data_IF_952335024688
#
_entry.id   IF_952335024688
#
_cell.length_a   1.000
_cell.length_b   1.000
_cell.length_c   1.000
_cell.angle_alpha   90.00
_cell.angle_beta   90.00
_cell.angle_gamma   90.00
#
_symmetry.space_group_name_H-M   'P 1'
#
loop_
_entity.id
_entity.type
_entity.pdbx_description
1 polymer ?
#
# COMPACT_ATOMS: atom_id res chain seq x y z
N UNK A 1 -17.76 -16.43 35.18
CA UNK A 1 -18.25 -17.81 36.30
C UNK A 1 -18.24 -18.87 35.24
N UNK A 2 -18.62 -18.71 34.42
CA UNK A 2 -18.09 -20.03 33.18
C UNK A 2 -17.11 -20.51 33.71
N UNK A 3 -15.53 -20.24 33.04
CA UNK A 3 -14.36 -21.00 32.98
C UNK A 3 -13.94 -21.20 34.52
N UNK A 4 -14.36 -20.56 35.80
CA UNK A 4 -14.31 -21.28 37.10
C UNK A 4 -14.72 -22.24 37.24
N UNK A 5 -16.45 -22.42 36.70
CA UNK A 5 -16.93 -23.61 37.09
C UNK A 5 -16.27 -24.85 36.65
N UNK A 6 -15.30 -24.57 35.22
CA UNK A 6 -14.86 -25.70 35.14
C UNK A 6 -15.50 -26.15 33.74
N UNK A 7 -16.36 -25.74 32.77
CA UNK A 7 -17.09 -25.78 31.16
C UNK A 7 -15.90 -25.47 30.23
N UNK A 8 -15.29 -26.05 29.83
CA UNK A 8 -14.05 -25.71 28.74
C UNK A 8 -14.13 -25.88 27.27
N UNK A 9 -13.49 -24.93 26.50
CA UNK A 9 -13.35 -25.64 25.03
C UNK A 9 -12.04 -26.29 24.69
N UNK A 10 -11.97 -27.63 24.21
CA UNK A 10 -10.71 -27.91 23.70
C UNK A 10 -9.81 -27.41 23.99
N UNK A 11 -9.53 -26.76 23.31
CA UNK A 11 -7.85 -26.05 23.78
C UNK A 11 -7.70 -25.34 24.97
N UNK A 12 -8.47 -24.92 26.03
CA UNK A 12 -8.48 -24.57 27.65
C UNK A 12 -8.70 -26.18 28.75
N UNK A 13 -8.99 -27.25 27.88
CA UNK A 13 -9.38 -28.13 28.51
C UNK A 13 -8.03 -28.99 29.42
N UNK A 14 -8.20 -28.78 30.81
CA UNK A 14 -7.09 -29.45 31.47
C UNK A 14 -7.51 -30.23 32.45
N UNK A 15 -7.40 -31.55 32.74
CA UNK A 15 -7.49 -32.87 33.26
C UNK A 15 -7.17 -31.96 34.98
N UNK A 16 -8.01 -32.88 35.60
CA UNK A 16 -8.23 -32.00 37.00
C UNK A 16 -8.58 -30.66 37.37
N UNK A 17 -8.61 -29.75 36.73
CA UNK A 17 -9.35 -28.48 36.56
C UNK A 17 -10.48 -28.45 35.79
N UNK A 18 -10.50 -28.85 35.16
CA UNK A 18 -11.94 -28.91 33.80
C UNK A 18 -12.71 -29.79 34.17
N UNK A 19 -13.90 -29.28 34.34
CA UNK A 19 -15.19 -30.31 34.72
C UNK A 19 -16.25 -31.25 33.33
N UNK A 20 -16.34 -29.94 32.39
CA UNK A 20 -16.90 -30.31 30.93
C UNK A 20 -16.03 -29.97 29.89
N UNK A 21 -15.56 -30.55 29.09
CA UNK A 21 -14.97 -30.32 27.94
C UNK A 21 -16.13 -30.20 26.67
N UNK A 22 -16.49 -28.76 25.84
CA UNK A 22 -17.42 -28.45 25.37
C UNK A 22 -16.83 -28.06 23.78
N UNK A 23 -18.01 -27.98 22.91
CA UNK A 23 -17.55 -27.06 21.90
C UNK A 23 -18.08 -25.45 21.90
N UNK A 24 -17.78 -24.83 20.51
CA UNK A 24 -18.31 -23.62 20.62
C UNK A 24 -19.58 -22.97 20.72
N UNK A 25 -20.56 -24.15 20.50
CA UNK A 25 -21.95 -23.90 20.52
C UNK A 25 -22.65 -24.09 22.18
N UNK A 26 -21.72 -25.21 22.62
CA UNK A 26 -22.11 -25.39 24.16
C UNK A 26 -21.74 -24.55 25.24
N UNK A 27 -20.39 -24.25 24.96
CA UNK A 27 -19.79 -23.01 25.77
C UNK A 27 -20.85 -21.33 25.72
N UNK A 28 -20.63 -20.94 24.62
CA UNK A 28 -21.73 -20.10 24.28
C UNK A 28 -23.28 -20.16 25.52
N UNK A 29 -23.44 -21.28 24.91
CA UNK A 29 -25.16 -21.65 25.71
C UNK A 29 -24.69 -21.46 27.49
N UNK A 30 -23.22 -22.56 27.80
CA UNK A 30 -23.02 -21.70 29.42
C UNK A 30 -22.32 -20.57 29.59
N UNK A 31 -22.34 -19.67 28.66
CA UNK A 31 -21.24 -18.15 28.92
C UNK A 31 -23.59 -17.31 28.87
N UNK A 32 -23.91 -17.43 28.32
CA UNK A 32 -25.19 -17.05 28.56
C UNK A 32 -26.25 -17.11 29.48
N UNK A 33 -25.99 -18.53 29.53
CA UNK A 33 -26.94 -18.84 31.38
C UNK A 33 -26.27 -18.06 32.37
N UNK A 34 -24.76 -18.09 32.39
CA UNK A 34 -24.12 -16.87 33.35
C UNK A 34 -24.08 -15.64 33.37
N UNK A 35 -24.56 -14.87 32.34
CA UNK A 35 -24.81 -13.28 32.03
C UNK A 35 -24.81 -12.46 33.08
N UNK A 36 -24.53 -11.33 33.56
CA UNK A 36 -24.68 -10.62 34.94
C UNK A 36 -23.61 -11.51 35.87
N UNK A 37 -23.36 -12.43 35.88
CA UNK A 37 -22.54 -13.09 37.51
C UNK A 37 -21.05 -12.95 37.26
N UNK A 38 -20.67 -11.99 38.05
CA UNK A 38 -19.37 -11.91 38.55
C UNK A 38 -18.39 -13.11 38.67
N UNK A 39 -17.27 -13.64 38.04
CA UNK A 39 -16.37 -14.71 39.60
C UNK A 39 -16.03 -14.43 40.24
N UNK A 40 -16.12 -15.25 40.85
CA UNK A 40 -16.07 -16.16 42.90
C UNK A 40 -14.72 -16.24 43.11
N UNK A 41 -14.36 -16.81 41.80
CA UNK A 41 -12.67 -17.38 42.07
C UNK A 41 -11.42 -17.19 41.24
N UNK A 42 -11.77 -15.97 40.03
CA UNK A 42 -11.49 -15.57 39.60
C UNK A 42 -11.29 -14.03 39.70
N UNK A 43 -10.17 -13.51 39.95
CA UNK A 43 -10.29 -12.31 40.19
C UNK A 43 -10.88 -11.04 39.15
N UNK A 44 -12.11 -10.50 38.88
CA UNK A 44 -13.01 -9.46 38.11
C UNK A 44 -11.87 -8.51 37.61
N UNK A 45 -12.18 -8.73 36.17
CA UNK A 45 -11.18 -7.18 35.75
C UNK A 45 -11.75 -6.09 35.60
N UNK A 46 -11.74 -5.07 36.14
CA UNK A 46 -12.68 -3.53 35.72
C UNK A 46 -11.78 -2.93 35.61
N UNK A 47 -11.81 -1.79 34.14
CA UNK A 47 -11.23 -1.38 33.30
C UNK A 47 -11.41 0.20 33.97
N UNK A 48 -10.75 0.88 34.35
CA UNK A 48 -11.45 2.75 34.35
C UNK A 48 -11.44 3.09 32.91
N UNK A 49 -12.25 4.02 32.56
CA UNK A 49 -12.76 4.62 31.55
C UNK A 49 -11.77 5.57 31.79
N UNK A 50 -10.66 5.65 31.28
CA UNK A 50 -9.50 6.50 31.39
C UNK A 50 -9.82 7.41 30.17
N UNK A 51 -10.00 8.66 30.42
CA UNK A 51 -10.53 10.22 29.57
C UNK A 51 -9.26 10.46 28.90
N UNK A 52 -8.88 9.83 27.80
CA UNK A 52 -7.99 10.31 26.81
C UNK A 52 -7.82 11.64 26.38
N UNK A 53 -7.06 12.43 27.44
CA UNK A 53 -6.92 13.71 26.97
C UNK A 53 -6.28 14.00 25.17
N UNK A 54 -7.52 14.68 24.79
CA UNK A 54 -7.14 15.34 23.57
C UNK A 54 -5.97 15.99 23.49
N UNK A 55 -4.84 15.82 23.01
CA UNK A 55 -3.93 16.87 23.11
C UNK A 55 -4.14 17.89 21.79
N UNK A 56 -4.25 19.24 21.77
CA UNK A 56 -4.59 19.98 20.48
C UNK A 56 -3.21 19.38 19.05
N UNK A 57 -3.80 18.61 18.28
CA UNK A 57 -2.73 18.80 16.91
C UNK A 57 -2.05 20.11 16.75
N UNK A 58 -0.86 20.30 16.75
CA UNK A 58 -0.17 21.06 16.49
C UNK A 58 0.39 20.70 15.16
N UNK A 59 -0.13 21.46 14.24
CA UNK A 59 0.79 21.66 12.39
C UNK A 59 1.62 22.00 12.76
N UNK A 60 3.02 22.12 12.77
CA UNK A 60 4.17 22.08 12.21
C UNK A 60 4.13 22.72 10.85
N UNK A 61 4.01 23.62 10.64
CA UNK A 61 4.88 24.60 8.99
C UNK A 61 5.71 23.37 8.84
N UNK A 62 5.49 22.97 7.33
CA UNK A 62 6.08 22.26 6.52
C UNK A 62 7.43 23.21 5.99
N UNK A 63 8.74 23.81 6.71
CA UNK A 63 9.40 24.54 5.58
C UNK A 63 10.59 24.12 4.50
N UNK A 64 9.99 22.83 4.02
CA UNK A 64 10.68 22.02 3.04
C UNK A 64 10.43 22.67 1.65
N UNK A 65 11.49 23.04 0.68
CA UNK A 65 11.46 23.27 -0.13
C UNK A 65 10.70 21.74 -1.16
N UNK A 66 9.46 22.26 -1.55
CA UNK A 66 8.90 20.84 -2.36
C UNK A 66 8.97 21.21 -4.02
N UNK A 67 9.97 20.54 -4.92
CA UNK A 67 9.87 20.79 -6.52
C UNK A 67 9.72 19.79 -7.16
N UNK A 68 8.77 20.05 -8.30
CA UNK A 68 8.37 18.85 -9.24
C UNK A 68 9.50 18.54 -10.37
N UNK A 69 9.92 17.30 -10.57
CA UNK A 69 11.06 16.97 -11.08
C UNK A 69 10.81 15.73 -12.22
N UNK A 70 9.55 15.28 -12.13
CA UNK A 70 8.98 14.07 -13.03
C UNK A 70 7.66 13.46 -12.79
N UNK A 71 7.44 12.34 -13.97
CA UNK A 71 6.05 11.90 -13.47
C UNK A 71 6.00 10.01 -13.73
N UNK A 72 5.71 9.63 -13.18
CA UNK A 72 5.21 8.32 -13.18
C UNK A 72 4.21 8.12 -13.99
N UNK A 73 4.11 7.39 -15.00
CA UNK A 73 2.72 7.27 -15.87
C UNK A 73 2.08 6.10 -16.05
N UNK A 74 1.15 5.66 -15.68
CA UNK A 74 0.64 4.02 -15.41
C UNK A 74 0.14 3.93 -16.71
N UNK A 75 0.41 2.82 -17.36
CA UNK A 75 0.04 2.25 -18.89
C UNK A 75 -0.73 0.78 -18.79
N UNK A 76 -1.69 1.00 -19.00
CA UNK A 76 -2.24 -0.56 -19.56
C UNK A 76 -2.31 -1.09 -20.71
N UNK A 77 -1.31 -2.15 -20.64
CA UNK A 77 -0.77 -2.58 -22.50
C UNK A 77 -0.87 -4.43 -22.45
N UNK A 78 -1.15 -5.04 -23.24
CA UNK A 78 -0.54 -6.41 -23.44
C UNK A 78 0.46 -6.86 -24.12
N UNK A 79 1.02 -5.82 -24.80
CA UNK A 79 2.40 -6.08 -25.24
C UNK A 79 3.49 -6.57 -24.56
N UNK A 80 3.89 -7.50 -25.19
CA UNK A 80 5.40 -8.29 -24.54
C UNK A 80 6.14 -7.37 -23.87
N UNK A 81 6.88 -7.32 -23.09
CA UNK A 81 8.41 -6.40 -22.84
C UNK A 81 9.18 -5.50 -23.84
N UNK A 82 9.17 -6.44 -24.91
CA UNK A 82 10.27 -6.30 -25.86
C UNK A 82 9.56 -5.20 -27.08
N UNK A 83 8.12 -5.51 -27.23
CA UNK A 83 7.64 -4.74 -27.97
C UNK A 83 7.01 -2.99 -27.04
N UNK A 84 6.92 -3.57 -26.03
CA UNK A 84 6.69 -2.54 -25.26
C UNK A 84 7.27 -1.53 -25.20
N UNK A 85 8.67 -1.40 -25.01
CA UNK A 85 10.03 -0.46 -24.54
C UNK A 85 10.10 -0.22 -26.45
N UNK A 86 10.20 -0.95 -26.94
CA UNK A 86 10.44 -0.58 -28.11
C UNK A 86 9.28 0.69 -28.53
N UNK A 87 8.04 0.06 -28.23
CA UNK A 87 6.96 1.03 -29.09
C UNK A 87 7.51 2.33 -27.93
N UNK A 88 7.23 2.39 -26.91
CA UNK A 88 7.65 3.56 -26.23
C UNK A 88 8.90 4.88 -26.20
N UNK A 89 9.82 4.11 -27.02
CA UNK A 89 11.50 4.88 -27.38
C UNK A 89 11.01 5.40 -28.86
N UNK A 90 9.96 4.73 -29.82
CA UNK A 90 9.78 5.15 -30.63
C UNK A 90 8.81 6.55 -31.00
N UNK A 91 7.94 6.60 -29.75
CA UNK A 91 7.27 7.88 -29.16
C UNK A 91 8.08 9.07 -29.50
N UNK A 92 7.78 9.92 -30.55
CA UNK A 92 8.52 10.94 -30.64
C UNK A 92 8.31 12.08 -29.24
N UNK A 93 8.80 12.47 -28.23
CA UNK A 93 8.97 12.95 -26.96
C UNK A 93 9.76 14.41 -26.83
N UNK A 94 9.56 15.24 -27.51
CA UNK A 94 11.00 16.12 -28.06
C UNK A 94 11.45 16.90 -26.56
N UNK A 95 10.88 16.98 -25.30
CA UNK A 95 11.23 17.53 -24.27
C UNK A 95 10.87 16.49 -23.19
N UNK A 96 11.05 15.25 -23.04
CA UNK A 96 11.20 14.37 -21.93
C UNK A 96 12.41 12.95 -22.75
N UNK A 97 12.66 12.15 -21.35
CA UNK A 97 13.59 11.06 -21.30
C UNK A 97 12.74 9.96 -20.74
N UNK A 98 12.54 9.04 -21.19
CA UNK A 98 12.21 8.00 -20.76
C UNK A 98 13.60 7.65 -19.71
N UNK A 99 13.45 7.58 -18.61
CA UNK A 99 14.26 7.27 -17.24
C UNK A 99 14.01 5.71 -17.11
N UNK A 100 13.00 4.89 -17.25
CA UNK A 100 12.97 3.80 -16.85
C UNK A 100 11.41 3.05 -16.73
N UNK A 101 11.47 1.74 -16.41
CA UNK A 101 9.94 1.05 -16.62
C UNK A 101 9.93 0.00 -15.54
N UNK A 102 8.91 -0.09 -14.81
CA UNK A 102 9.08 -1.18 -14.37
C UNK A 102 7.61 -1.76 -14.02
N UNK A 103 7.06 -3.11 -13.76
CA UNK A 103 6.39 -4.13 -13.58
C UNK A 103 6.36 -4.54 -12.34
N UNK A 104 5.48 -4.61 -11.48
CA UNK A 104 5.12 -4.93 -10.28
C UNK A 104 6.47 -4.50 -9.16
N UNK A 105 6.61 -3.42 -9.42
CA UNK A 105 7.79 -2.91 -8.85
C UNK A 105 9.20 -3.19 -9.21
N UNK A 106 9.13 -4.23 -10.10
CA UNK A 106 10.60 -4.42 -10.52
C UNK A 106 11.31 -3.85 -11.79
N UNK A 107 12.20 -3.70 -11.79
CA UNK A 107 12.54 -2.93 -12.61
C UNK A 107 12.82 -3.72 -14.03
N UNK A 108 12.13 -3.17 -15.03
CA UNK A 108 11.99 -4.39 -16.52
C UNK A 108 13.06 -3.28 -17.42
N UNK A 109 12.96 -2.04 -17.95
CA UNK A 109 14.01 -1.41 -18.52
C UNK A 109 14.52 -0.34 -17.54
N UNK A 110 15.98 0.59 -17.99
CA UNK A 110 16.99 -0.63 -18.47
C UNK A 110 17.59 -1.70 -17.49
N UNK A 111 17.76 -2.52 -18.55
CA UNK A 111 18.31 -3.91 -17.56
C UNK A 111 17.93 -4.54 -16.55
N UNK A 112 16.82 -5.10 -17.09
CA UNK A 112 15.94 -6.06 -16.77
C UNK A 112 16.12 -6.88 -16.50
N UNK A 113 15.58 -7.99 -15.15
CA UNK A 113 15.90 -9.11 -15.44
C UNK A 113 14.50 -10.19 -16.76
N UNK A 114 15.57 -10.79 -17.46
CA UNK A 114 14.22 -11.36 -18.77
C UNK A 114 13.46 -12.32 -18.15
N UNK A 115 13.90 -13.26 -16.44
CA UNK A 115 12.68 -14.05 -15.69
C UNK A 115 11.72 -13.25 -15.15
N UNK A 116 11.78 -11.82 -15.04
CA UNK A 116 11.04 -10.84 -14.43
C UNK A 116 9.15 -11.32 -15.28
N UNK A 117 8.19 -11.79 -14.47
CA UNK A 117 7.07 -11.82 -14.80
C UNK A 117 6.57 -10.75 -14.80
N UNK A 118 6.20 -9.95 -16.30
CA UNK A 118 5.06 -9.08 -16.07
C UNK A 118 3.78 -8.79 -16.11
N UNK A 119 3.26 -8.59 -16.10
CA UNK A 119 1.62 -7.87 -16.09
C UNK A 119 1.04 -6.89 -16.85
N UNK A 120 0.00 -6.75 -17.11
CA UNK A 120 -0.33 -5.68 -18.40
C UNK A 120 -0.46 -4.15 -17.84
N UNK A 121 0.09 -3.99 -16.79
CA UNK A 121 0.37 -2.66 -16.11
C UNK A 121 1.40 -2.48 -15.90
N UNK A 122 1.96 -1.40 -16.70
CA UNK A 122 3.55 -0.92 -16.73
C UNK A 122 3.47 0.75 -15.90
N UNK A 123 4.71 0.74 -15.63
CA UNK A 123 5.27 2.00 -14.58
C UNK A 123 5.81 2.44 -15.46
N UNK A 124 5.48 3.75 -16.23
CA UNK A 124 6.81 4.03 -16.95
C UNK A 124 7.53 5.76 -15.99
N UNK A 125 8.51 5.68 -16.28
CA UNK A 125 9.09 7.37 -15.31
C UNK A 125 9.69 7.80 -16.73
N UNK A 126 9.10 9.18 -16.65
CA UNK A 126 9.24 10.09 -17.47
C UNK A 126 9.96 11.53 -16.47
N UNK A 127 11.17 11.54 -17.57
CA UNK A 127 11.80 13.36 -16.92
C UNK A 127 11.87 14.07 -17.89
N UNK A 128 11.69 15.48 -17.50
CA UNK A 128 11.88 16.64 -18.15
C UNK A 128 13.27 16.94 -19.05
N UNK A 129 13.68 16.96 -20.15
CA UNK A 129 14.69 17.02 -20.91
C UNK A 129 14.84 18.56 -21.08
N UNK A 130 16.12 19.30 -20.49
CA UNK A 130 15.85 20.91 -21.23
C UNK A 130 15.44 21.85 -20.63
N UNK A 131 14.22 21.37 -19.72
CA UNK A 131 13.42 22.45 -19.16
C UNK A 131 12.84 22.06 -18.01
N UNK A 132 12.61 22.70 -17.07
CA UNK A 132 11.85 22.56 -15.57
C UNK A 132 11.01 21.79 -15.59
N UNK A 133 10.69 20.73 -14.45
CA UNK A 133 9.67 19.83 -14.85
C UNK A 133 8.21 20.50 -14.71
N UNK A 134 7.26 21.20 -15.35
CA UNK A 134 6.04 21.57 -14.90
C UNK A 134 5.17 20.93 -14.79
N UNK A 135 3.51 21.23 -14.30
CA UNK A 135 2.34 20.76 -14.40
C UNK A 135 1.64 20.72 -16.13
N UNK A 136 2.29 21.77 -16.54
CA UNK A 136 1.68 21.84 -18.24
C UNK A 136 2.77 20.89 -18.99
N UNK A 137 3.99 20.99 -18.63
CA UNK A 137 5.02 20.26 -19.19
C UNK A 137 3.89 18.17 -19.55
N UNK A 138 3.81 18.10 -17.87
CA UNK A 138 2.60 16.80 -17.61
C UNK A 138 1.74 16.61 -18.22
N UNK A 139 0.95 18.05 -18.45
CA UNK A 139 -0.55 17.70 -18.96
C UNK A 139 -0.17 17.38 -20.43
N UNK A 140 0.88 18.14 -21.51
CA UNK A 140 1.10 18.16 -22.56
C UNK A 140 1.81 16.55 -23.10
N UNK A 141 2.86 15.84 -21.68
CA UNK A 141 3.05 14.43 -21.94
C UNK A 141 1.99 13.29 -22.08
N UNK A 142 1.05 13.86 -21.36
CA UNK A 142 -0.25 12.99 -21.15
C UNK A 142 -1.45 13.24 -22.16
N UNK A 143 -1.08 14.15 -23.20
CA UNK A 143 -2.24 14.21 -24.07
C UNK A 143 -1.16 13.86 -25.10
N UNK A 144 -0.12 13.54 -25.61
CA UNK A 144 0.51 13.23 -26.48
C UNK A 144 0.54 11.57 -26.45
N UNK A 145 1.06 11.32 -25.12
CA UNK A 145 1.10 9.96 -24.88
C UNK A 145 -0.48 9.12 -24.79
N UNK A 146 -1.79 10.01 -25.07
CA UNK A 146 -3.00 9.50 -25.16
C UNK A 146 -3.67 9.47 -27.08
N UNK A 147 -2.80 10.86 -27.71
CA UNK A 147 -2.74 11.28 -29.07
C UNK A 147 -1.96 9.71 -29.85
N UNK A 148 -1.17 9.19 -29.03
CA UNK A 148 -0.24 8.21 -29.56
C UNK A 148 -1.44 6.43 -29.21
N UNK A 149 -2.09 6.85 -28.38
CA UNK A 149 -3.09 5.55 -27.95
C UNK A 149 -2.96 4.77 -27.10
N UNK A 150 -1.88 5.40 -26.06
CA UNK A 150 -1.37 4.75 -25.06
C UNK A 150 -2.88 4.70 -24.24
N UNK A 151 -3.07 3.84 -23.17
CA UNK A 151 -4.19 3.66 -22.05
C UNK A 151 -3.54 4.32 -20.57
N UNK A 152 -3.88 5.39 -20.39
CA UNK A 152 -3.33 6.29 -19.47
C UNK A 152 -3.82 5.79 -17.91
N UNK A 153 -3.49 5.17 -17.11
CA UNK A 153 -4.81 4.67 -16.19
C UNK A 153 -4.25 4.87 -14.98
N UNK A 154 -3.32 5.82 -14.93
CA UNK A 154 -2.95 6.73 -13.72
C UNK A 154 -1.41 7.58 -14.03
N UNK A 155 -1.47 8.28 -13.17
CA UNK A 155 -0.33 9.26 -12.44
C UNK A 155 0.17 9.38 -10.98
N UNK A 156 1.62 9.45 -11.02
CA UNK A 156 2.22 9.18 -9.70
C UNK A 156 3.40 10.46 -9.96
N UNK A 157 3.42 12.10 -9.60
CA UNK A 157 4.19 13.31 -9.65
C UNK A 157 5.33 13.15 -8.62
N UNK A 158 6.73 12.95 -9.39
CA UNK A 158 7.76 12.98 -8.46
C UNK A 158 8.39 14.24 -8.41
N UNK A 159 7.94 14.33 -6.96
CA UNK A 159 9.14 15.84 -5.98
C UNK A 159 10.29 15.28 -5.56
N UNK A 160 11.37 16.25 -5.52
CA UNK A 160 11.81 16.26 -4.62
C UNK A 160 11.67 17.27 -3.27
N UNK A 161 11.92 17.30 -1.95
CA UNK A 161 12.19 17.47 -0.75
C UNK A 161 13.05 18.04 -0.23
N UNK A 162 13.93 19.74 -0.53
CA UNK A 162 14.91 19.84 -0.04
C UNK A 162 16.31 19.19 -0.27
N UNK A 163 15.91 19.42 -1.81
CA UNK A 163 17.21 18.46 -3.12
C UNK A 163 16.71 16.79 -2.69
N UNK A 164 16.03 16.16 -1.44
CA UNK A 164 15.77 14.97 -1.38
C UNK A 164 14.68 14.22 -2.14
N UNK A 165 14.69 13.35 -3.12
CA UNK A 165 13.77 12.30 -3.74
C UNK A 165 12.54 12.15 -2.85
N UNK A 166 11.52 12.22 -2.94
CA UNK A 166 10.30 11.99 -2.09
C UNK A 166 9.87 11.14 -2.75
N UNK A 167 10.76 9.83 -3.29
CA UNK A 167 10.11 9.02 -4.58
C UNK A 167 10.98 7.57 -4.26
N UNK A 168 10.89 6.61 -4.88
CA UNK A 168 11.70 5.16 -4.85
C UNK A 168 12.11 5.25 -6.41
N UNK A 169 13.06 4.63 -5.98
CA UNK A 169 13.95 3.79 -7.60
C UNK A 169 13.53 2.22 -7.46
N UNK A 170 12.73 1.94 -7.93
CA UNK A 170 12.60 0.21 -8.33
C UNK A 170 13.98 -0.27 -7.63
N UNK A 171 14.32 -1.31 -6.93
CA UNK A 171 15.80 -2.42 -6.92
C UNK A 171 15.20 -3.50 -8.47
N UNK A 172 16.47 -3.72 -8.90
CA UNK A 172 16.29 -4.78 -10.16
C UNK A 172 16.98 -4.20 -10.81
#
# INVERSE_FOLDING_TARGET
>A
KTLEEGTHTYDIFKEGTSKQKVGTQEFAEAVIKNLGKNPSTLKPVSYENKKVEKKPFVRTPIQTERKLVGVDVYLCSNEPLTAFVKHLKELHLPNCQLDMISNRGARVYPNGMPETFCVDQWRVRFLPKGAPCSQEWICALLTHLADEGCDIIKTENLYTFDGKPGYSSPKG
#
